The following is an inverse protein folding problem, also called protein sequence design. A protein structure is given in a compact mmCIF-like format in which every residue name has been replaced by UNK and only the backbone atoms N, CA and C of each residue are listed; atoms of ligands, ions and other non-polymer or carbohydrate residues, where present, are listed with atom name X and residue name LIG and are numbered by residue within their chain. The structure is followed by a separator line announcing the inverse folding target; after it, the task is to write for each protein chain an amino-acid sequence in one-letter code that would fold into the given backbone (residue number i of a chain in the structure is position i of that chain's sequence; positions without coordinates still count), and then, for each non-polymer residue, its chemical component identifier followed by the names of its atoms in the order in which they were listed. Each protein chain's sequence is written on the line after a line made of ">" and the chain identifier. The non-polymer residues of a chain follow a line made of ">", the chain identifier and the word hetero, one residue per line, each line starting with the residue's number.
data_IF_896028539723
#
_entry.id   IF_896028539723
#
_cell.length_a   1.000
_cell.length_b   1.000
_cell.length_c   1.000
_cell.angle_alpha   90.00
_cell.angle_beta   90.00
_cell.angle_gamma   90.00
#
_symmetry.space_group_name_H-M   'P 1'
#
loop_
_entity.id
_entity.type
_entity.pdbx_description
1 polymer ?
#
# COMPACT_ATOMS: atom_id res chain seq x y z
N UNK A 1 4.67 0.26 -13.69
CA UNK A 1 4.81 -1.47 -13.70
C UNK A 1 5.73 -1.73 -13.39
N UNK A 2 5.51 -3.18 -12.53
CA UNK A 2 6.45 -4.14 -12.02
C UNK A 2 7.38 -4.40 -12.88
N UNK A 3 8.12 -4.65 -13.28
CA UNK A 3 9.56 -5.13 -14.12
C UNK A 3 10.19 -6.39 -13.63
N UNK A 4 10.16 -6.44 -12.33
CA UNK A 4 10.78 -7.91 -11.58
C UNK A 4 10.27 -8.20 -10.38
N UNK A 5 10.38 -9.99 -9.80
CA UNK A 5 10.06 -10.08 -8.87
C UNK A 5 11.30 -10.51 -8.49
N UNK A 6 11.92 -10.48 -7.17
CA UNK A 6 12.84 -11.34 -6.23
C UNK A 6 12.26 -12.28 -5.15
N UNK A 7 12.42 -13.27 -4.94
CA UNK A 7 11.77 -14.29 -3.98
C UNK A 7 13.24 -15.11 -3.26
N UNK A 8 13.13 -14.77 -1.88
CA UNK A 8 14.33 -15.53 -1.29
C UNK A 8 13.77 -16.55 -0.02
N UNK A 9 14.08 -17.99 -0.17
CA UNK A 9 13.40 -18.54 1.39
C UNK A 9 12.36 -18.61 1.49
N UNK A 10 11.14 -18.72 0.05
CA UNK A 10 10.02 -18.38 0.50
C UNK A 10 9.04 -19.95 0.19
N UNK A 11 8.53 -20.80 1.22
CA UNK A 11 8.21 -21.84 0.96
C UNK A 11 9.02 -23.34 0.60
N UNK A 12 8.69 -23.38 -0.70
CA UNK A 12 10.11 -24.65 -1.17
C UNK A 12 11.31 -23.60 -2.12
N UNK A 13 10.80 -22.44 -2.56
CA UNK A 13 11.94 -21.46 -3.17
C UNK A 13 13.52 -21.16 -2.99
N UNK A 14 14.28 -21.35 -3.14
CA UNK A 14 15.57 -21.41 -2.00
C UNK A 14 15.39 -19.92 -2.55
N UNK A 15 15.68 -19.79 -3.60
CA UNK A 15 15.82 -18.27 -4.61
C UNK A 15 15.31 -18.13 -5.88
N UNK A 16 14.61 -17.03 -6.74
CA UNK A 16 14.14 -16.77 -7.47
C UNK A 16 14.19 -15.89 -7.68
N UNK A 17 14.83 -14.97 -9.42
CA UNK A 17 14.42 -13.17 -9.82
C UNK A 17 13.79 -13.75 -11.33
N UNK A 18 12.96 -13.11 -11.41
CA UNK A 18 11.91 -13.23 -12.64
C UNK A 18 11.67 -11.78 -13.07
N UNK A 19 12.15 -11.49 -14.31
CA UNK A 19 12.10 -10.31 -15.00
C UNK A 19 10.72 -10.33 -15.42
N UNK A 20 9.63 -9.15 -15.81
CA UNK A 20 8.80 -8.96 -16.21
C UNK A 20 8.79 -7.98 -17.57
N UNK A 21 8.12 -7.81 -18.28
CA UNK A 21 8.18 -7.12 -19.30
C UNK A 21 7.22 -6.42 -19.77
N UNK A 22 6.86 -5.08 -20.17
CA UNK A 22 5.67 -4.17 -20.68
C UNK A 22 4.84 -5.42 -21.50
N UNK A 23 3.45 -5.15 -20.88
CA UNK A 23 2.03 -5.74 -21.46
C UNK A 23 1.43 -6.79 -20.94
N UNK A 24 1.04 -7.85 -21.90
CA UNK A 24 0.82 -9.20 -21.28
C UNK A 24 1.76 -10.38 -21.13
N UNK A 25 2.24 -10.51 -19.54
CA UNK A 25 2.54 -11.51 -19.22
C UNK A 25 1.76 -12.68 -18.78
N UNK A 26 2.05 -13.76 -19.18
CA UNK A 26 1.59 -15.85 -18.90
C UNK A 26 2.50 -16.77 -18.44
N UNK A 27 2.16 -16.99 -17.24
CA UNK A 27 2.89 -18.17 -16.56
C UNK A 27 1.87 -19.17 -16.82
N UNK A 28 2.39 -20.46 -17.45
CA UNK A 28 2.38 -21.51 -17.67
C UNK A 28 3.02 -22.88 -17.58
N UNK A 29 2.73 -24.26 -17.18
CA UNK A 29 3.36 -24.68 -16.68
C UNK A 29 2.18 -25.91 -16.23
N UNK A 30 3.24 -27.56 -16.14
CA UNK A 30 2.47 -28.54 -15.01
C UNK A 30 1.72 -27.72 -13.76
N UNK A 31 0.50 -29.32 -13.38
CA UNK A 31 0.27 -28.90 -12.36
C UNK A 31 1.77 -29.03 -11.07
N UNK A 32 1.70 -28.19 -10.15
CA UNK A 32 2.48 -28.45 -8.82
C UNK A 32 4.05 -28.06 -9.66
N UNK A 33 3.68 -27.39 -10.64
CA UNK A 33 5.17 -26.83 -11.54
C UNK A 33 5.65 -25.00 -10.56
N UNK A 34 5.21 -24.99 -9.32
CA UNK A 34 5.50 -23.68 -8.89
C UNK A 34 4.49 -22.64 -9.29
N UNK A 35 3.72 -22.57 -10.09
CA UNK A 35 2.54 -21.39 -10.88
C UNK A 35 2.39 -20.33 -9.73
N UNK A 36 1.41 -20.96 -8.86
CA UNK A 36 0.56 -20.45 -7.75
C UNK A 36 1.61 -19.98 -6.85
N UNK A 37 2.66 -20.76 -6.41
CA UNK A 37 3.61 -19.99 -5.42
C UNK A 37 4.50 -18.49 -6.17
N UNK A 38 4.35 -18.44 -7.10
CA UNK A 38 5.00 -17.21 -8.07
C UNK A 38 3.75 -16.16 -7.84
N UNK A 39 2.56 -16.91 -7.79
CA UNK A 39 1.43 -15.63 -8.03
C UNK A 39 1.26 -15.43 -6.27
N UNK A 40 1.62 -16.47 -5.55
CA UNK A 40 1.07 -15.99 -3.68
C UNK A 40 2.21 -15.36 -3.01
N UNK A 41 3.67 -15.10 -4.04
CA UNK A 41 4.41 -14.38 -3.50
C UNK A 41 4.28 -13.20 -3.89
N UNK A 42 3.75 -12.92 -5.19
CA UNK A 42 4.05 -11.57 -5.40
C UNK A 42 2.37 -10.76 -4.94
N UNK A 43 1.45 -11.76 -4.75
CA UNK A 43 0.34 -11.00 -3.79
C UNK A 43 0.85 -10.62 -2.29
N UNK A 44 1.88 -11.74 -1.84
CA UNK A 44 2.71 -11.13 -0.55
C UNK A 44 3.41 -9.82 -0.90
N UNK A 45 4.28 -9.77 -1.66
CA UNK A 45 4.69 -8.65 -1.94
C UNK A 45 3.70 -7.47 -2.29
N UNK A 46 2.79 -7.41 -2.59
CA UNK A 46 2.13 -6.46 -3.36
C UNK A 46 0.17 -6.30 -1.07
N UNK A 47 1.23 -7.05 -0.34
CA UNK A 47 0.13 -6.12 0.96
C UNK A 47 -0.83 -7.29 1.31
N UNK A 48 -0.94 -8.44 0.23
CA UNK A 48 -1.68 -9.88 1.42
C UNK A 48 -0.87 -10.55 2.48
N UNK A 49 -1.72 -10.95 3.12
CA UNK A 49 -1.37 -11.59 4.48
C UNK A 49 -0.67 -13.02 4.07
N UNK A 50 0.20 -13.07 4.86
CA UNK A 50 1.52 -13.99 4.86
C UNK A 50 0.75 -15.17 6.22
N UNK A 51 1.52 -16.33 5.90
CA UNK A 51 1.42 -17.67 6.24
C UNK A 51 2.24 -18.06 7.51
N UNK A 52 2.18 -18.91 8.45
CA UNK A 52 3.90 -19.09 8.94
C UNK A 52 4.56 -20.07 8.07
N UNK A 53 3.77 -20.88 6.94
CA UNK A 53 4.31 -21.87 5.88
C UNK A 53 4.95 -20.85 4.95
N UNK A 54 4.79 -20.05 4.79
CA UNK A 54 5.29 -19.04 3.39
C UNK A 54 7.03 -19.15 3.56
N UNK A 55 7.58 -19.48 5.32
CA UNK A 55 8.81 -19.42 5.38
C UNK A 55 9.41 -20.70 5.38
N UNK A 56 10.35 -20.53 4.25
CA UNK A 56 11.11 -22.38 4.09
C UNK A 56 11.51 -22.82 5.01
N UNK A 57 11.11 -24.25 5.14
CA UNK A 57 11.65 -25.06 5.86
C UNK A 57 13.12 -25.13 6.54
N UNK A 58 13.30 -24.71 7.68
CA UNK A 58 14.22 -24.59 8.34
C UNK A 58 15.48 -23.36 7.83
N UNK A 59 14.55 -22.24 7.45
CA UNK A 59 14.71 -21.15 7.91
C UNK A 59 13.78 -19.78 8.38
N UNK A 60 14.88 -18.98 8.58
CA UNK A 60 14.21 -18.35 9.74
C UNK A 60 13.23 -17.04 9.57
N UNK A 61 13.48 -16.34 8.16
CA UNK A 61 12.71 -15.68 7.22
C UNK A 61 12.63 -16.18 5.67
N UNK A 62 11.60 -15.19 5.24
CA UNK A 62 11.57 -14.86 3.84
C UNK A 62 11.65 -13.93 3.22
N UNK A 63 12.03 -13.62 2.28
CA UNK A 63 11.99 -12.20 1.79
C UNK A 63 11.31 -12.32 0.20
N UNK A 64 10.39 -11.53 0.14
CA UNK A 64 9.72 -11.09 -1.22
C UNK A 64 9.39 -9.79 -1.70
N UNK A 65 10.66 -9.33 -2.74
CA UNK A 65 11.16 -8.01 -3.27
C UNK A 65 10.12 -7.92 -4.63
N UNK A 66 9.08 -6.76 -4.89
CA UNK A 66 9.46 -6.51 -6.35
C UNK A 66 9.22 -4.55 -6.86
N UNK A 67 9.95 -5.07 -7.95
CA UNK A 67 10.73 -3.55 -8.39
C UNK A 67 9.81 -3.37 -9.35
N UNK A 68 10.09 -1.75 -9.10
CA UNK A 68 8.78 -1.16 -10.63
C UNK A 68 9.85 -0.48 -11.42
N UNK A 69 8.93 -0.04 -12.76
CA UNK A 69 9.85 0.66 -13.62
C UNK A 69 10.59 1.98 -13.38
N UNK A 70 10.23 2.65 -12.35
CA UNK A 70 10.21 3.67 -11.65
C UNK A 70 11.80 3.72 -10.41
N UNK A 71 12.28 2.41 -10.62
CA UNK A 71 13.26 1.81 -9.81
C UNK A 71 13.02 1.98 -7.94
N UNK A 72 11.68 2.27 -8.02
CA UNK A 72 11.53 1.97 -6.67
C UNK A 72 10.89 0.40 -6.43
N UNK A 73 11.25 -0.31 -5.45
CA UNK A 73 11.33 -1.47 -4.41
C UNK A 73 10.44 -1.65 -3.76
N UNK A 74 10.01 -2.45 -3.57
CA UNK A 74 8.54 -3.02 -2.59
C UNK A 74 9.01 -3.97 -1.66
N UNK A 75 9.31 -4.27 -0.44
CA UNK A 75 10.34 -5.62 -0.23
C UNK A 75 9.36 -6.27 0.93
N UNK A 76 9.29 -7.20 1.23
CA UNK A 76 8.48 -7.88 2.26
C UNK A 76 9.35 -8.67 3.55
N UNK A 77 9.54 -8.74 4.72
CA UNK A 77 10.26 -9.73 4.96
C UNK A 77 9.25 -10.16 6.09
N UNK A 78 9.40 -11.75 5.39
CA UNK A 78 8.53 -12.70 6.68
C UNK A 78 9.34 -13.22 7.92
N UNK A 79 8.78 -13.41 8.85
CA UNK A 79 9.67 -14.04 10.10
C UNK A 79 8.91 -14.94 9.92
N UNK A 80 9.67 -16.26 10.69
CA UNK A 80 9.26 -17.82 10.59
C UNK A 80 7.89 -17.80 11.41
N UNK A 81 8.10 -16.62 12.78
CA UNK A 81 6.98 -16.41 13.72
C UNK A 81 5.90 -15.72 13.11
N UNK A 82 5.70 -15.87 12.12
CA UNK A 82 4.45 -14.98 11.38
C UNK A 82 4.91 -13.05 11.21
N UNK A 83 5.90 -12.73 11.87
CA UNK A 83 5.44 -11.33 11.88
C UNK A 83 6.07 -10.33 10.27
N UNK A 84 5.52 -9.76 9.62
CA UNK A 84 6.09 -9.15 8.50
C UNK A 84 6.74 -7.65 8.95
N UNK A 85 7.40 -7.22 7.91
CA UNK A 85 8.18 -5.87 8.11
C UNK A 85 8.32 -5.82 6.75
N UNK A 86 7.88 -4.40 6.05
CA UNK A 86 7.35 -3.88 4.78
C UNK A 86 8.29 -2.46 4.75
N UNK A 87 9.21 -2.95 3.69
CA UNK A 87 9.73 -1.98 3.37
C UNK A 87 9.52 -0.99 1.73
N UNK A 88 9.71 0.45 1.69
CA UNK A 88 9.90 0.96 0.34
C UNK A 88 11.24 1.25 0.40
N UNK A 89 12.24 1.45 -0.84
CA UNK A 89 13.70 1.95 -1.15
C UNK A 89 14.40 1.60 0.02
N UNK A 90 14.28 0.79 0.58
CA UNK A 90 15.23 0.16 2.34
C UNK A 90 14.56 0.76 3.62
N UNK A 91 13.80 1.71 3.37
CA UNK A 91 12.93 2.70 4.32
C UNK A 91 12.01 1.57 4.85
N UNK A 92 11.89 1.36 6.45
CA UNK A 92 10.52 0.55 6.71
C UNK A 92 9.35 1.34 7.27
N UNK A 93 8.26 1.03 6.68
CA UNK A 93 7.00 1.32 6.52
C UNK A 93 5.76 0.39 7.11
N UNK A 94 4.91 1.35 8.23
CA UNK A 94 3.96 0.45 8.69
C UNK A 94 2.95 -0.16 7.44
N UNK A 95 2.26 -1.02 7.95
CA UNK A 95 1.55 -1.67 7.02
C UNK A 95 0.25 -1.49 6.25
N UNK A 96 -0.58 -0.64 7.35
CA UNK A 96 -1.62 0.19 6.46
C UNK A 96 -1.19 1.19 5.34
N UNK A 97 0.07 2.16 5.40
CA UNK A 97 1.18 2.61 4.64
C UNK A 97 1.40 2.25 3.41
N UNK A 98 2.07 0.54 3.75
CA UNK A 98 2.69 0.31 2.63
C UNK A 98 1.45 -0.50 2.04
N UNK A 99 0.47 -0.58 2.30
CA UNK A 99 -0.90 -1.35 1.31
C UNK A 99 -1.67 -0.18 0.59
N UNK A 100 -1.35 0.79 1.38
CA UNK A 100 -1.65 2.26 0.46
C UNK A 100 -1.13 2.61 -0.80
N UNK A 101 -0.16 2.87 -0.66
CA UNK A 101 1.16 2.61 -1.87
C UNK A 101 1.21 1.59 -2.32
N UNK A 102 0.73 0.30 -2.37
CA UNK A 102 0.65 -0.76 -2.84
C UNK A 102 -0.78 -0.86 -4.26
N UNK A 103 -1.83 -0.20 -3.19
CA UNK A 103 -3.14 -0.16 -4.44
C UNK A 103 -2.92 0.96 -5.15
N UNK A 104 -1.71 1.72 -4.99
CA UNK A 104 -2.47 2.78 -5.62
C UNK A 104 -1.37 2.79 -7.40
N UNK A 105 -0.89 1.55 -7.39
CA UNK A 105 -0.47 1.02 -8.19
C UNK A 105 -0.48 -0.78 -9.13
N UNK A 106 -1.12 -0.70 -8.42
CA UNK A 106 -1.35 -2.82 -8.35
C UNK A 106 -2.85 -2.83 -7.79
N UNK A 107 -3.47 -4.23 -8.63
CA UNK A 107 -4.78 -4.64 -8.39
C UNK A 107 -4.52 -6.44 -8.48
N UNK A 108 -4.73 -6.78 -7.25
CA UNK A 108 -4.51 -8.44 -7.36
C UNK A 108 -5.72 -8.92 -7.70
N UNK A 109 -5.78 -9.57 -7.95
CA UNK A 109 -7.05 -10.64 -8.28
C UNK A 109 -6.77 -12.38 -8.18
N UNK A 110 -7.16 -12.55 -6.83
CA UNK A 110 -6.54 -14.00 -6.41
C UNK A 110 -7.58 -14.91 -6.20
N UNK A 111 -7.91 -16.07 -5.69
CA UNK A 111 -9.05 -16.59 -5.31
C UNK A 111 -9.33 -16.63 -4.18
N UNK A 112 -10.02 -15.63 -3.73
CA UNK A 112 -10.51 -15.48 -2.52
C UNK A 112 -10.44 -13.93 -1.91
N UNK A 113 -9.51 -13.84 -3.23
CA UNK A 113 -8.81 -12.00 -2.45
C UNK A 113 -9.41 -10.91 -3.63
N UNK A 114 -10.38 -10.39 -3.47
CA UNK A 114 -10.69 -8.99 -3.89
C UNK A 114 -10.69 -7.92 -2.96
N UNK A 115 -9.26 -7.71 -3.36
CA UNK A 115 -8.91 -6.54 -1.56
C UNK A 115 -9.60 -5.04 -1.74
N UNK A 116 -9.76 -4.52 -2.81
CA UNK A 116 -9.83 -2.92 -3.61
C UNK A 116 -11.54 -3.16 -3.66
N UNK A 117 -12.42 -4.17 -3.97
CA UNK A 117 -13.87 -4.07 -3.90
C UNK A 117 -14.03 -4.25 -2.87
N UNK A 118 -13.68 -5.19 -1.96
CA UNK A 118 -13.72 -5.40 -0.40
C UNK A 118 -14.00 -4.43 0.74
N UNK A 119 -12.87 -3.38 0.14
CA UNK A 119 -13.16 -1.93 0.90
C UNK A 119 -13.92 -1.25 0.93
N UNK A 120 -14.79 -0.81 1.72
CA UNK A 120 -15.64 0.18 1.22
C UNK A 120 -15.12 1.55 1.30
N UNK A 121 -14.16 1.87 1.71
CA UNK A 121 -13.47 2.92 1.64
C UNK A 121 -12.75 3.38 0.31
N UNK A 122 -13.12 2.57 -0.74
CA UNK A 122 -12.02 3.03 -2.10
C UNK A 122 -13.59 2.95 -3.09
N UNK A 123 -15.09 2.57 -2.67
CA UNK A 123 -15.51 2.48 -3.25
C UNK A 123 -16.39 3.47 -3.79
N UNK A 124 -15.91 5.19 -3.03
CA UNK A 124 -15.91 6.55 -3.24
C UNK A 124 -15.19 6.70 -4.91
N UNK A 125 -14.08 6.53 -4.87
CA UNK A 125 -12.62 6.29 -5.49
C UNK A 125 -13.21 5.84 -6.94
N UNK A 126 -13.28 4.91 -7.16
CA UNK A 126 -14.23 3.90 -8.15
C UNK A 126 -15.32 4.67 -8.98
N UNK A 127 -16.28 5.09 -8.27
CA UNK A 127 -17.75 5.67 -8.92
C UNK A 127 -16.96 7.10 -9.37
N UNK A 128 -16.12 7.87 -8.40
CA UNK A 128 -15.65 9.29 -8.90
C UNK A 128 -14.30 8.99 -10.64
N UNK A 129 -13.88 8.00 -10.31
CA UNK A 129 -13.50 8.32 -11.71
C UNK A 129 -14.41 7.77 -13.06
N UNK A 130 -14.84 6.77 -12.11
CA UNK A 130 -16.28 6.60 -13.40
C UNK A 130 -17.05 7.60 -13.85
N UNK A 131 -17.27 8.64 -12.85
CA UNK A 131 -18.29 9.64 -13.25
C UNK A 131 -17.39 10.90 -13.80
N UNK A 132 -15.82 10.68 -13.69
CA UNK A 132 -15.06 11.54 -14.51
C UNK A 132 -14.95 13.26 -13.43
N UNK A 133 -14.84 12.56 -12.28
CA UNK A 133 -15.33 13.84 -11.61
C UNK A 133 -13.97 14.77 -10.61
N UNK A 134 -12.92 14.68 -11.04
CA UNK A 134 -11.57 15.00 -10.91
C UNK A 134 -11.47 16.39 -11.03
N UNK A 135 -12.17 17.23 -11.69
CA UNK A 135 -11.93 18.56 -11.95
C UNK A 135 -13.39 18.83 -10.34
N UNK A 136 -14.74 18.11 -10.00
CA UNK A 136 -15.09 18.55 -9.20
C UNK A 136 -14.42 18.85 -7.88
N UNK A 137 -14.04 17.24 -7.10
CA UNK A 137 -12.92 16.83 -6.88
C UNK A 137 -12.11 18.08 -5.95
N UNK A 138 -10.83 18.40 -7.50
CA UNK A 138 -10.18 19.13 -7.03
C UNK A 138 -10.46 20.74 -6.37
N UNK A 139 -11.99 20.97 -6.93
CA UNK A 139 -12.56 22.16 -6.52
C UNK A 139 -12.92 22.07 -5.41
N UNK A 140 -13.56 20.93 -4.69
CA UNK A 140 -13.82 20.61 -3.42
C UNK A 140 -12.87 20.59 -2.62
N UNK A 141 -11.69 20.01 -2.78
CA UNK A 141 -10.60 20.31 -2.06
C UNK A 141 -9.97 21.59 -1.95
N UNK A 142 -9.87 22.51 -2.79
CA UNK A 142 -9.56 23.88 -2.51
C UNK A 142 -10.54 24.62 -1.50
N UNK A 143 -11.67 24.81 -1.42
CA UNK A 143 -12.77 25.03 -0.54
C UNK A 143 -12.80 24.67 0.56
N UNK A 144 -12.69 23.49 1.08
CA UNK A 144 -12.50 23.08 2.20
C UNK A 144 -10.96 23.08 2.77
N UNK A 145 -10.12 23.14 2.07
CA UNK A 145 -8.45 23.41 2.58
C UNK A 145 -8.86 25.51 3.15
N UNK A 146 -9.88 26.18 2.01
CA UNK A 146 -10.07 27.25 2.65
C UNK A 146 -10.85 27.32 3.76
N UNK A 147 -11.65 26.84 3.93
CA UNK A 147 -12.69 26.46 5.57
C UNK A 147 -11.67 25.87 6.22
N UNK A 148 -11.25 25.25 6.26
CA UNK A 148 -9.66 24.85 7.54
C UNK A 148 -9.05 25.79 8.29
N UNK A 149 -8.16 26.66 7.09
CA UNK A 149 -7.78 27.76 7.46
C UNK A 149 -8.10 28.93 8.05
N UNK A 150 -9.42 29.12 7.26
CA UNK A 150 -10.44 30.51 7.83
C UNK A 150 -10.99 30.25 9.21
N UNK A 151 -10.95 28.71 9.48
CA UNK A 151 -11.58 28.40 11.01
C UNK A 151 -10.63 28.31 11.68
N UNK A 152 -9.16 28.05 11.19
CA UNK A 152 -8.20 28.09 12.15
C UNK A 152 -7.51 29.56 12.67
N UNK A 153 -7.67 30.48 11.62
CA UNK A 153 -7.62 31.75 11.86
C UNK A 153 -8.74 32.90 12.90
N UNK A 154 -9.83 32.11 12.51
CA UNK A 154 -11.21 32.92 13.46
C UNK A 154 -11.00 32.13 15.04
N UNK A 155 -10.74 31.01 15.22
CA UNK A 155 -10.32 30.36 16.64
C UNK A 155 -9.04 31.33 17.02
N UNK A 156 -7.47 31.46 16.32
CA UNK A 156 -6.63 32.63 17.09
C UNK A 156 -7.09 33.59 17.30
N UNK A 157 -8.13 34.22 16.62
CA UNK A 157 -8.47 35.80 16.64
C UNK A 157 -9.27 35.71 17.97
N UNK A 158 -10.09 34.76 17.90
CA UNK A 158 -11.37 34.85 19.31
C UNK A 158 -10.09 34.38 20.87
N UNK A 159 -9.39 33.83 20.26
CA UNK A 159 -8.37 33.54 21.73
C UNK A 159 -7.78 34.65 22.19
N UNK A 160 -7.12 35.52 21.20
CA UNK A 160 -6.41 36.79 21.34
C UNK A 160 -7.31 37.89 21.55
N UNK A 161 -8.59 37.93 21.53
CA UNK A 161 -10.05 38.96 22.48
C UNK A 161 -10.63 38.44 23.20
N UNK A 162 -10.35 37.18 23.95
CA UNK A 162 -10.57 36.75 25.46
C UNK A 162 -9.73 37.12 25.95
N UNK A 163 -8.26 37.34 25.77
CA UNK A 163 -7.19 37.42 26.13
C UNK A 163 -7.05 39.09 26.97
N UNK A 164 -7.30 39.37 25.88
CA UNK A 164 -7.45 40.76 26.21
C UNK A 164 -8.80 41.75 26.89
N UNK A 165 -9.37 41.16 26.65
CA UNK A 165 -10.82 41.40 27.70
C UNK A 165 -10.60 40.78 29.22
N UNK A 166 -9.39 39.39 28.99
CA UNK A 166 -9.52 39.11 30.59
C UNK A 166 -8.70 40.33 30.99
N UNK A 167 -7.84 40.90 30.31
CA UNK A 167 -6.84 41.45 30.61
C UNK A 167 -7.09 43.21 30.83
N UNK A 168 -8.45 43.59 30.29
CA UNK A 168 -9.25 44.90 30.73
C UNK A 168 -9.88 44.89 32.07
N UNK A 169 -10.43 43.98 32.39
CA UNK A 169 -11.22 43.41 33.35
C UNK A 169 -10.11 43.04 34.74
N UNK A 170 -9.16 43.15 34.87
CA UNK A 170 -8.04 43.61 35.89
C UNK A 170 -7.28 44.56 35.98
N UNK A 171 -7.75 46.09 35.25
CA UNK A 171 -7.36 47.07 35.57
C UNK A 171 -8.30 47.99 35.66
#
# INVERSE_FOLDING_TARGET
>A
MINKIYIKDYAIVRELELPFFDGFTVITGETGAGKSLIVKALSLALGSKAEKTDVRSGQERSVVEVSLNNQRNYRRLLSKGGRIKSYVDEEPLPEESYRDLVYSFADFHGQNEQQLIMNSRTHIDFLDRFCKNENKLSAIEKIYNELIFTKEELAKKLELSRQSNDKKDFL
#
